data_IF_439078174300
#
_entry.id   IF_439078174300
#
_cell.length_a   1.000
_cell.length_b   1.000
_cell.length_c   1.000
_cell.angle_alpha   90.00
_cell.angle_beta   90.00
_cell.angle_gamma   90.00
#
_symmetry.space_group_name_H-M   'P 1'
#
loop_
_entity.id
_entity.type
_entity.pdbx_description
1 polymer ?
#
# COMPACT_ATOMS: atom_id res chain seq x y z
N UNK A 1 -14.30 1.19 9.82
CA UNK A 1 -12.98 1.26 9.35
C UNK A 1 -11.72 0.62 9.04
N UNK A 2 -11.30 -0.11 8.63
CA UNK A 2 -9.48 -0.15 8.95
C UNK A 2 -8.29 0.25 7.62
N UNK A 3 -7.92 0.54 8.38
CA UNK A 3 -6.73 1.45 7.62
C UNK A 3 -5.51 0.08 7.31
N UNK A 4 -5.06 -0.45 6.48
CA UNK A 4 -4.30 -1.49 5.95
C UNK A 4 -2.71 -0.66 5.53
N UNK A 5 -1.75 -0.70 6.05
CA UNK A 5 -0.51 -0.67 6.00
C UNK A 5 0.95 -1.62 5.76
N UNK A 6 1.93 -0.85 4.48
CA UNK A 6 2.71 -1.66 3.76
C UNK A 6 3.96 -1.15 3.39
N UNK A 7 5.00 -1.66 3.89
CA UNK A 7 6.10 -0.85 3.74
C UNK A 7 7.32 -1.77 2.93
N UNK A 8 8.14 -0.82 1.87
CA UNK A 8 9.07 -1.60 1.32
C UNK A 8 10.11 -0.42 0.88
N UNK A 9 11.41 -0.76 0.11
CA UNK A 9 12.22 0.48 -0.41
C UNK A 9 12.92 -0.26 -1.37
N UNK A 10 13.19 0.55 -2.26
CA UNK A 10 13.82 0.57 -3.24
C UNK A 10 14.84 1.41 -3.65
N UNK A 11 15.89 1.08 -4.80
CA UNK A 11 16.97 1.82 -5.21
C UNK A 11 16.57 3.43 -5.55
N UNK A 12 17.51 4.79 -5.74
CA UNK A 12 16.86 5.53 -6.08
C UNK A 12 16.43 5.69 -7.39
N UNK A 13 17.08 4.81 -8.03
CA UNK A 13 17.10 4.89 -9.67
C UNK A 13 15.84 3.80 -9.96
N UNK A 14 15.42 3.03 -8.92
CA UNK A 14 14.32 1.77 -9.57
C UNK A 14 13.11 2.90 -9.46
N UNK A 15 13.12 3.60 -8.49
CA UNK A 15 12.46 4.49 -7.77
C UNK A 15 10.68 4.51 -8.57
N UNK A 16 10.80 5.13 -9.76
CA UNK A 16 9.77 5.67 -10.34
C UNK A 16 9.66 4.47 -11.20
N UNK A 17 10.02 3.43 -11.45
CA UNK A 17 9.45 2.03 -12.57
C UNK A 17 8.57 1.05 -11.26
N UNK A 18 9.08 1.33 -9.84
CA UNK A 18 8.31 0.58 -8.94
C UNK A 18 7.41 1.16 -8.36
N UNK A 19 7.11 2.43 -8.59
CA UNK A 19 5.96 2.92 -8.38
C UNK A 19 4.87 2.66 -9.65
N UNK A 20 5.45 2.61 -10.71
CA UNK A 20 4.52 2.58 -12.16
C UNK A 20 4.10 1.16 -12.06
N UNK A 21 4.74 0.19 -11.44
CA UNK A 21 4.68 -1.07 -11.23
C UNK A 21 3.90 -1.29 -10.66
N UNK A 22 3.57 -0.94 -8.98
CA UNK A 22 2.54 -1.10 -7.86
C UNK A 22 1.53 -0.30 -8.17
N UNK A 23 1.34 0.83 -9.07
CA UNK A 23 0.17 1.36 -9.65
C UNK A 23 -0.57 0.18 -10.55
N UNK A 24 0.32 -0.19 -11.19
CA UNK A 24 -0.56 -1.52 -12.65
C UNK A 24 -0.97 -2.50 -11.67
N UNK A 25 -0.41 -2.95 -10.32
CA UNK A 25 -0.89 -4.29 -9.84
C UNK A 25 -1.27 -3.70 -8.37
N UNK A 26 -0.81 -3.63 -7.37
CA UNK A 26 -1.35 -3.89 -5.88
C UNK A 26 -2.48 -2.41 -5.98
N UNK A 27 -1.89 -1.40 -6.13
CA UNK A 27 -2.75 -0.16 -5.95
C UNK A 27 -3.85 -0.38 -6.69
N UNK A 28 -3.99 -1.09 -8.15
CA UNK A 28 -5.07 -1.14 -8.72
C UNK A 28 -5.88 -2.44 -8.49
N UNK A 29 -5.29 -3.54 -7.95
CA UNK A 29 -6.48 -4.09 -7.20
C UNK A 29 -6.77 -4.13 -5.62
N UNK A 30 -6.29 -3.04 -4.90
CA UNK A 30 -6.87 -2.23 -3.90
C UNK A 30 -7.87 -1.61 -4.35
N UNK A 31 -8.09 -1.13 -5.07
CA UNK A 31 -9.56 0.01 -6.07
C UNK A 31 -10.53 -1.38 -6.53
N UNK A 32 -9.84 -2.01 -7.35
CA UNK A 32 -10.89 -2.98 -7.89
C UNK A 32 -11.72 -3.92 -6.84
N UNK A 33 -11.08 -4.17 -5.91
CA UNK A 33 -11.59 -5.18 -4.35
C UNK A 33 -12.56 -3.95 -3.84
N UNK A 34 -14.20 -4.75 -3.79
CA UNK A 34 -15.39 -4.19 -3.22
C UNK A 34 -14.85 -3.90 -1.96
N UNK A 35 -15.04 -2.74 -1.26
CA UNK A 35 -15.24 -1.87 0.03
C UNK A 35 -13.54 -1.42 0.52
N UNK A 36 -13.19 -1.33 -0.53
CA UNK A 36 -12.03 -0.08 -0.16
C UNK A 36 -12.50 1.19 -0.49
N UNK A 37 -11.83 2.02 0.17
CA UNK A 37 -12.08 3.71 0.51
C UNK A 37 -10.95 4.47 -0.01
N UNK A 38 -10.11 4.01 -0.84
CA UNK A 38 -9.11 4.80 -1.22
C UNK A 38 -8.11 3.89 -0.57
N UNK A 39 -6.48 4.97 -1.41
CA UNK A 39 -5.34 4.47 -1.07
C UNK A 39 -4.66 5.68 -1.16
N UNK A 40 -3.25 5.55 -0.38
CA UNK A 40 -2.40 6.53 -0.46
C UNK A 40 -1.05 5.95 -0.80
N UNK A 41 0.28 6.09 -1.62
CA UNK A 41 1.28 5.65 -2.07
C UNK A 41 2.39 6.73 -1.78
N UNK A 42 2.84 6.75 -0.62
CA UNK A 42 3.63 7.51 0.17
C UNK A 42 5.11 6.78 -0.12
N UNK A 43 6.11 8.39 -0.57
CA UNK A 43 7.39 8.10 -0.57
C UNK A 43 8.25 8.79 -0.12
N UNK A 44 9.63 8.26 0.58
CA UNK A 44 9.95 8.89 0.71
C UNK A 44 11.65 8.39 1.06
N UNK A 45 12.86 8.96 0.58
CA UNK A 45 14.26 9.31 0.17
C UNK A 45 14.64 8.86 1.94
N UNK A 46 15.15 7.94 2.06
CA UNK A 46 15.94 7.56 3.62
C UNK A 46 17.02 6.39 3.56
N UNK A 47 17.95 6.51 4.45
CA UNK A 47 19.16 5.41 4.19
C UNK A 47 19.97 5.59 3.25
N UNK A 48 19.85 5.88 2.41
CA UNK A 48 20.20 6.05 0.48
C UNK A 48 19.20 5.21 -0.15
N UNK A 49 18.02 4.73 0.23
CA UNK A 49 17.12 4.19 0.21
C UNK A 49 16.16 4.67 -0.42
N UNK A 50 14.82 4.89 -1.56
CA UNK A 50 13.40 4.91 -1.33
C UNK A 50 12.81 4.24 -0.78
N UNK A 51 12.16 4.73 0.34
CA UNK A 51 10.72 4.06 1.39
C UNK A 51 9.45 4.21 0.46
N UNK A 52 8.87 3.06 0.68
CA UNK A 52 7.46 3.69 -0.23
C UNK A 52 6.64 2.61 0.62
N UNK A 53 5.55 3.35 1.11
CA UNK A 53 4.21 2.81 1.90
C UNK A 53 2.98 3.43 1.43
N UNK A 54 2.41 1.71 1.30
CA UNK A 54 1.47 1.83 0.87
C UNK A 54 0.36 2.09 1.94
N UNK A 55 -0.62 2.80 2.20
CA UNK A 55 -1.84 2.59 3.00
C UNK A 55 -3.11 2.79 2.31
N UNK A 56 -4.16 2.04 2.77
CA UNK A 56 -5.79 1.65 2.20
C UNK A 56 -6.66 1.52 3.07
N UNK A 57 -7.16 2.43 2.70
CA UNK A 57 -8.85 2.21 3.43
C UNK A 57 -9.86 0.79 3.21
N UNK A 58 -10.53 0.66 4.35
CA UNK A 58 -11.34 -0.80 3.68
C UNK A 58 -12.46 -0.17 4.35
N UNK A 59 -13.72 -1.04 4.07
CA UNK A 59 -14.62 -0.71 5.32
C UNK A 59 -14.91 -1.70 6.47
N UNK A 60 -14.48 -3.09 6.23
CA UNK A 60 -14.09 -3.93 7.27
C UNK A 60 -12.64 -4.94 6.85
N UNK A 61 -12.77 -6.05 8.21
CA UNK A 61 -11.88 -6.87 7.87
C UNK A 61 -12.27 -7.88 6.51
N UNK A 62 -13.09 -8.11 6.15
CA UNK A 62 -14.15 -8.97 5.69
C UNK A 62 -13.43 -8.26 4.18
N UNK A 63 -14.05 -7.25 3.81
CA UNK A 63 -13.31 -6.54 2.92
C UNK A 63 -11.02 -6.87 2.35
N UNK A 64 -10.99 -6.49 3.51
CA UNK A 64 -9.59 -6.76 3.44
C UNK A 64 -8.89 -8.20 3.11
N UNK A 65 -9.79 -9.09 3.37
CA UNK A 65 -9.34 -10.30 3.49
C UNK A 65 -9.67 -10.75 2.07
N UNK A 66 -10.92 -10.48 1.18
CA UNK A 66 -11.15 -10.51 -0.09
C UNK A 66 -10.05 -10.44 -0.82
N UNK A 67 -9.27 -9.35 -0.08
CA UNK A 67 -8.18 -8.98 -1.22
C UNK A 67 -7.14 -9.66 -1.07
N UNK A 68 -6.28 -9.74 0.16
CA UNK A 68 -5.66 -10.66 1.13
C UNK A 68 -5.49 -12.07 0.98
N UNK A 69 -6.95 -12.59 0.96
CA UNK A 69 -6.90 -13.88 1.30
C UNK A 69 -7.24 -14.08 3.13
N UNK A 70 -6.76 -15.37 3.50
CA UNK A 70 -7.03 -15.98 4.61
C UNK A 70 -6.35 -15.39 5.62
N UNK A 71 -5.54 -14.91 5.31
CA UNK A 71 -4.22 -14.38 6.13
C UNK A 71 -3.67 -12.93 5.70
N UNK A 72 -4.72 -11.72 6.21
CA UNK A 72 -4.52 -10.69 5.81
C UNK A 72 -3.34 -10.00 6.07
N UNK A 73 -2.27 -10.48 7.04
CA UNK A 73 -1.28 -10.02 7.70
C UNK A 73 -0.19 -10.39 6.88
N UNK A 74 -0.13 -11.23 6.31
CA UNK A 74 0.69 -11.60 4.98
C UNK A 74 0.85 -9.98 4.13
N UNK A 75 1.93 -9.58 3.43
CA UNK A 75 2.19 -8.78 2.39
C UNK A 75 2.03 -9.73 1.29
N UNK A 76 0.90 -9.25 0.35
CA UNK A 76 1.12 -9.72 -0.98
C UNK A 76 2.04 -9.18 -1.85
N UNK A 77 3.05 -9.88 -2.90
CA UNK A 77 3.69 -10.03 -3.40
C UNK A 77 3.38 -9.91 -5.14
N UNK A 78 3.97 -9.41 -6.14
CA UNK A 78 3.64 -9.22 -7.25
C UNK A 78 4.38 -9.84 -8.10
N UNK A 79 4.09 -10.75 -9.41
CA UNK A 79 5.72 -10.91 -10.15
C UNK A 79 6.86 -9.69 -10.56
N UNK A 80 7.57 -9.31 -10.48
CA UNK A 80 8.53 -8.38 -10.63
C UNK A 80 8.61 -7.28 -9.32
N UNK A 81 8.25 -7.79 -8.37
CA UNK A 81 8.02 -6.98 -6.90
C UNK A 81 9.83 -7.42 -6.18
N UNK A 82 10.05 -8.70 -6.39
CA UNK A 82 11.36 -9.28 -5.89
C UNK A 82 12.52 -8.34 -6.83
N UNK A 83 12.56 -8.34 -8.05
CA UNK A 83 13.65 -7.47 -8.46
C UNK A 83 13.97 -6.24 -8.53
N UNK A 84 13.08 -5.62 -8.08
CA UNK A 84 12.63 -4.03 -7.83
C UNK A 84 13.02 -3.62 -5.99
N UNK A 85 12.61 -4.54 -4.96
CA UNK A 85 12.50 -4.12 -4.08
C UNK A 85 13.69 -4.67 -3.04
N UNK A 86 14.49 -3.76 -2.91
CA UNK A 86 15.50 -4.14 -1.68
C UNK A 86 15.65 -4.99 -0.54
N UNK A 87 14.31 -4.15 -0.01
CA UNK A 87 13.86 -4.31 1.46
C UNK A 87 12.35 -4.45 1.30
N UNK A 88 11.82 -5.50 2.01
CA UNK A 88 9.81 -5.61 1.71
C UNK A 88 9.79 -5.93 3.10
N UNK A 89 8.68 -5.18 3.71
CA UNK A 89 7.85 -6.31 5.05
C UNK A 89 7.23 -7.65 4.67
N UNK A 90 7.08 -8.56 5.17
CA UNK A 90 6.44 -9.49 5.04
C UNK A 90 5.09 -9.51 5.79
N UNK A 91 5.14 -8.35 6.38
CA UNK A 91 3.84 -7.81 6.65
C UNK A 91 2.57 -7.00 6.47
N UNK A 92 1.98 -7.07 6.08
CA UNK A 92 0.87 -5.69 6.57
C UNK A 92 0.06 -5.49 7.66
N UNK A 93 0.25 -4.24 8.72
CA UNK A 93 -0.59 -3.99 9.87
C UNK A 93 -1.86 -3.46 9.11
N UNK A 94 -2.64 -3.51 10.34
CA UNK A 94 -4.41 -3.15 10.21
C UNK A 94 -4.56 -2.76 11.02
N UNK A 95 -4.85 -1.06 11.27
CA UNK A 95 -5.64 -0.34 12.34
C UNK A 95 -6.83 0.34 12.14
N UNK A 96 -7.60 -0.03 13.15
CA UNK A 96 -9.07 0.65 13.49
C UNK A 96 -8.80 2.42 13.54
N UNK A 97 -9.64 2.90 12.40
CA UNK A 97 -9.59 4.01 12.17
C UNK A 97 -10.60 4.42 13.46
N UNK A 98 -10.20 5.48 14.60
CA UNK A 98 -10.98 5.68 15.67
C UNK A 98 -11.39 7.48 15.40
N UNK A 99 -10.49 7.57 14.13
CA UNK A 99 -10.91 9.29 13.92
C UNK A 99 -10.14 10.04 12.53
N UNK A 100 -10.85 10.61 12.05
CA UNK A 100 -10.47 11.13 10.51
C UNK A 100 -10.73 12.63 10.92
N UNK A 101 -9.36 13.59 10.89
CA UNK A 101 -9.97 15.26 10.67
C UNK A 101 -8.96 15.67 9.27
N UNK A 102 -9.42 15.42 7.87
CA UNK A 102 -9.17 16.11 6.25
C UNK A 102 -9.50 16.63 5.89
N UNK A 103 -8.79 17.68 5.66
CA UNK A 103 -9.45 18.96 4.68
C UNK A 103 -9.93 18.10 3.69
N UNK A 104 -11.28 18.43 2.88
CA UNK A 104 -11.91 17.83 1.86
C UNK A 104 -11.36 18.34 0.65
N UNK A 105 -10.42 19.34 0.57
CA UNK A 105 -9.96 20.30 -0.62
C UNK A 105 -7.91 19.57 -0.67
N UNK A 106 -7.61 18.61 0.01
CA UNK A 106 -6.25 18.54 0.04
C UNK A 106 -5.78 17.32 -1.00
N UNK A 107 -6.87 16.80 -1.08
CA UNK A 107 -6.51 15.42 -2.20
C UNK A 107 -6.70 16.24 -2.98
N UNK A 108 -7.15 17.05 -3.79
CA UNK A 108 -7.48 17.50 -5.17
C UNK A 108 -6.29 18.35 -5.32
N UNK A 109 -5.74 17.92 -5.93
CA UNK A 109 -3.84 18.30 -7.26
C UNK A 109 -4.47 18.05 -8.30
#
# INVERSE_FOLDING_TARGET
>A
MIMRTWRGAVRPEDADRYLEHQAGTGVREYRETPGNRGAYVLRRDRDGLVEVTTVSLWESMDAIRAFAGDDPEVARFYPGDDDLLVDKDLHADHFEVVSADLDPDALTS
#
